data_IF_490971487751
#
_entry.id   IF_490971487751
#
_cell.length_a   1.000
_cell.length_b   1.000
_cell.length_c   1.000
_cell.angle_alpha   90.00
_cell.angle_beta   90.00
_cell.angle_gamma   90.00
#
_symmetry.space_group_name_H-M   'P 1'
#
loop_
_entity.id
_entity.type
_entity.pdbx_description
1 polymer ?
#
# COMPACT_ATOMS: atom_id res chain seq x y z
N UNK A 1 28.99 3.78 5.65
CA UNK A 1 28.13 3.06 5.72
C UNK A 1 27.13 4.11 4.90
N UNK A 2 25.99 3.83 4.08
CA UNK A 2 25.26 4.76 3.62
C UNK A 2 23.99 5.51 4.53
N UNK A 3 23.71 7.07 4.51
CA UNK A 3 22.82 7.45 5.57
C UNK A 3 21.70 7.38 4.91
N UNK A 4 20.41 6.54 5.57
CA UNK A 4 19.55 6.16 5.26
C UNK A 4 18.38 7.04 6.36
N UNK A 5 18.01 7.64 5.61
CA UNK A 5 16.46 8.18 6.41
C UNK A 5 14.59 7.41 6.40
N UNK A 6 14.52 7.01 6.94
CA UNK A 6 13.04 6.05 7.09
C UNK A 6 11.95 7.04 8.12
N UNK A 7 10.76 7.46 6.82
CA UNK A 7 9.81 8.48 7.24
C UNK A 7 9.07 7.27 7.03
N UNK A 8 7.59 7.60 8.38
CA UNK A 8 6.64 6.74 7.94
C UNK A 8 6.36 5.25 8.85
N UNK A 9 7.48 5.23 9.34
CA UNK A 9 8.02 3.70 9.81
C UNK A 9 6.79 3.10 10.35
N UNK A 10 6.24 3.81 11.27
CA UNK A 10 4.42 3.66 12.47
C UNK A 10 3.70 3.01 11.60
N UNK A 11 3.47 3.62 10.42
CA UNK A 11 2.23 3.22 9.45
C UNK A 11 2.40 1.61 9.15
N UNK A 12 0.97 1.18 8.40
CA UNK A 12 1.02 0.11 8.05
C UNK A 12 2.03 -0.82 7.45
N UNK A 13 2.36 -0.13 6.28
CA UNK A 13 3.64 -0.87 5.64
C UNK A 13 4.79 -0.57 5.73
N UNK A 14 5.28 1.00 6.90
CA UNK A 14 6.46 1.39 7.34
C UNK A 14 6.84 0.39 8.46
N UNK A 15 5.92 -0.32 9.24
CA UNK A 15 5.69 -0.67 10.55
C UNK A 15 6.52 -2.92 9.40
N UNK A 16 5.65 -2.96 8.79
CA UNK A 16 5.89 -4.07 8.10
C UNK A 16 7.56 -4.04 7.12
N UNK A 17 7.71 -3.11 6.72
CA UNK A 17 9.20 -2.82 6.32
C UNK A 17 9.96 -2.70 7.51
N UNK A 18 10.27 -2.32 8.10
CA UNK A 18 11.20 -2.30 9.34
C UNK A 18 11.02 -3.45 9.82
N UNK A 19 9.92 -4.33 10.29
CA UNK A 19 10.01 -5.79 10.57
C UNK A 19 10.83 -6.32 9.84
N UNK A 20 10.73 -6.58 8.72
CA UNK A 20 11.21 -7.36 7.01
C UNK A 20 12.98 -6.76 7.27
N UNK A 21 13.30 -5.63 7.06
CA UNK A 21 14.44 -5.36 7.96
C UNK A 21 15.20 -5.43 8.82
N UNK A 22 14.47 -5.68 10.15
CA UNK A 22 15.14 -6.58 11.16
C UNK A 22 15.49 -7.76 10.82
N UNK A 23 14.64 -8.99 10.33
CA UNK A 23 14.68 -10.05 9.98
C UNK A 23 15.78 -10.39 8.81
N UNK A 24 15.83 -9.66 8.10
CA UNK A 24 17.03 -9.59 6.98
C UNK A 24 18.46 -9.17 7.03
N UNK A 25 18.42 -8.13 8.67
CA UNK A 25 19.57 -8.14 9.28
C UNK A 25 19.94 -6.92 7.88
N UNK A 26 19.24 -5.74 7.29
CA UNK A 26 19.18 -4.99 6.38
C UNK A 26 19.81 -3.56 7.11
N UNK A 27 20.09 -3.26 8.34
CA UNK A 27 20.62 -2.43 9.24
C UNK A 27 21.75 -2.55 9.64
N UNK A 28 22.35 -3.65 9.18
CA UNK A 28 24.26 -4.17 9.33
C UNK A 28 24.94 -3.11 8.71
N UNK A 29 24.68 -2.97 7.40
CA UNK A 29 25.09 -2.75 6.29
C UNK A 29 24.29 -1.06 5.98
N UNK A 30 23.66 -0.42 7.05
CA UNK A 30 23.48 1.31 6.97
C UNK A 30 23.57 2.30 8.00
N UNK A 31 23.51 3.10 8.09
CA UNK A 31 23.16 3.58 9.20
C UNK A 31 21.81 4.49 8.88
N UNK A 32 20.93 3.47 9.73
CA UNK A 32 19.84 4.46 9.69
C UNK A 32 19.54 5.34 10.49
N UNK A 33 18.55 6.76 10.08
CA UNK A 33 17.37 7.57 10.91
C UNK A 33 16.58 7.81 10.95
N UNK A 34 15.54 7.85 11.59
CA UNK A 34 14.30 7.58 11.93
C UNK A 34 13.73 9.08 12.08
N UNK A 35 12.89 9.02 11.20
CA UNK A 35 12.01 10.72 10.73
C UNK A 35 10.82 10.65 11.32
N UNK A 36 10.02 11.53 12.29
CA UNK A 36 8.64 11.84 12.47
C UNK A 36 7.63 13.11 11.56
N UNK A 37 6.85 13.10 11.64
CA UNK A 37 6.25 14.48 11.02
C UNK A 37 5.54 14.93 12.39
N UNK A 38 5.92 14.52 13.32
CA UNK A 38 4.38 14.49 15.04
C UNK A 38 5.25 14.35 15.92
N UNK A 39 6.66 13.92 15.84
CA UNK A 39 7.17 13.17 17.59
C UNK A 39 8.49 13.62 17.17
N UNK A 40 9.14 14.78 16.63
CA UNK A 40 10.41 14.81 16.91
C UNK A 40 10.93 14.84 18.00
N UNK A 41 12.15 14.44 18.21
CA UNK A 41 13.15 14.57 19.43
C UNK A 41 12.57 13.06 20.62
N UNK A 42 11.70 12.82 20.10
CA UNK A 42 11.51 11.47 20.92
C UNK A 42 11.74 10.34 20.27
N UNK A 43 12.05 9.04 21.34
CA UNK A 43 12.49 7.91 21.46
C UNK A 43 12.36 7.36 19.92
N UNK A 44 13.02 7.07 19.04
CA UNK A 44 13.06 5.79 17.82
C UNK A 44 12.97 4.53 18.24
N UNK A 45 12.73 3.33 17.27
CA UNK A 45 12.70 2.33 17.49
C UNK A 45 14.05 1.70 17.92
N UNK A 46 14.11 0.38 18.69
CA UNK A 46 15.00 -0.01 19.01
C UNK A 46 15.52 -1.02 17.91
N UNK A 47 16.81 -0.39 17.30
CA UNK A 47 17.23 -1.35 16.14
C UNK A 47 18.84 -1.83 16.92
N UNK A 48 18.85 -3.06 16.93
CA UNK A 48 19.99 -3.86 17.58
C UNK A 48 20.19 -3.55 18.48
N UNK A 49 19.76 -3.03 19.83
CA UNK A 49 19.84 -2.73 21.36
C UNK A 49 20.20 -1.33 21.77
N UNK A 50 19.94 -0.30 20.23
CA UNK A 50 20.28 1.18 20.09
C UNK A 50 18.83 1.63 19.76
N UNK A 51 18.45 3.01 20.28
CA UNK A 51 17.56 3.58 20.09
C UNK A 51 18.18 5.11 20.11
N UNK A 52 17.85 5.69 18.72
CA UNK A 52 18.40 7.40 18.86
C UNK A 52 16.65 8.05 18.79
N UNK A 53 17.15 9.10 18.50
CA UNK A 53 15.97 10.58 18.53
C UNK A 53 15.86 10.46 17.30
N UNK A 54 14.37 10.63 16.89
CA UNK A 54 13.54 11.16 16.01
C UNK A 54 13.69 12.38 15.43
N UNK A 55 13.99 12.30 14.19
CA UNK A 55 14.36 13.89 13.40
C UNK A 55 12.92 14.16 12.72
N UNK A 56 13.21 15.16 12.75
CA UNK A 56 11.96 15.77 11.84
C UNK A 56 11.49 15.89 10.69
N UNK A 57 10.53 15.16 10.44
CA UNK A 57 10.49 14.41 8.56
C UNK A 57 9.85 15.98 7.52
N UNK A 58 10.05 16.87 8.46
CA UNK A 58 10.00 18.13 7.59
C UNK A 58 10.84 19.16 7.44
N UNK A 59 11.98 18.37 8.21
CA UNK A 59 13.23 19.60 7.90
C UNK A 59 13.90 18.75 6.82
N UNK A 60 14.07 19.87 5.78
CA UNK A 60 15.00 19.99 4.30
C UNK A 60 16.30 19.65 4.73
N UNK A 61 17.16 20.31 5.64
CA UNK A 61 18.35 20.09 6.19
C UNK A 61 18.64 19.13 6.63
N UNK A 62 17.68 18.10 7.23
CA UNK A 62 18.41 16.77 8.06
C UNK A 62 17.58 16.10 7.06
N UNK A 63 17.05 16.25 5.74
CA UNK A 63 16.63 15.19 5.06
C UNK A 63 17.45 15.11 4.24
N UNK A 64 18.13 16.13 3.75
CA UNK A 64 19.28 16.75 2.63
C UNK A 64 20.86 16.03 3.36
N UNK A 65 20.86 15.53 4.67
CA UNK A 65 22.08 14.38 4.80
C UNK A 65 21.77 13.19 4.50
N UNK A 66 20.83 12.83 3.95
CA UNK A 66 20.54 11.26 3.70
C UNK A 66 21.00 10.91 2.52
N UNK A 67 21.99 9.94 2.19
CA UNK A 67 21.72 9.22 0.87
C UNK A 67 21.07 8.22 -0.08
N UNK A 68 20.23 8.07 1.07
CA UNK A 68 18.62 7.37 0.65
C UNK A 68 17.62 7.65 1.41
N UNK A 69 16.56 8.22 1.10
CA UNK A 69 15.14 8.68 2.07
C UNK A 69 14.29 6.92 1.26
N UNK A 70 14.04 6.53 2.11
CA UNK A 70 12.76 5.50 1.96
C UNK A 70 11.50 5.78 2.82
N UNK A 71 10.59 6.28 2.33
CA UNK A 71 9.21 6.72 2.83
C UNK A 71 8.19 6.19 2.85
N UNK A 72 7.45 6.00 4.16
CA UNK A 72 5.99 4.83 3.76
C UNK A 72 5.23 6.30 3.93
N UNK A 73 5.16 7.58 4.72
CA UNK A 73 4.42 8.22 5.10
C UNK A 73 3.07 8.67 4.62
N UNK A 74 2.76 8.52 3.22
CA UNK A 74 1.84 8.81 1.99
C UNK A 74 2.26 9.72 1.17
N UNK A 75 1.26 9.94 0.00
CA UNK A 75 1.69 10.70 -1.10
C UNK A 75 1.19 12.08 -0.52
N UNK A 76 0.66 12.60 0.29
CA UNK A 76 0.68 13.98 0.28
C UNK A 76 1.79 14.26 0.89
N UNK A 77 2.84 13.69 2.30
CA UNK A 77 4.08 14.25 2.52
C UNK A 77 4.91 14.43 1.03
N UNK A 78 5.02 13.24 0.12
CA UNK A 78 6.10 13.10 -0.71
C UNK A 78 5.52 13.90 -2.11
N UNK A 79 4.21 14.45 -2.27
CA UNK A 79 3.84 15.70 -3.45
C UNK A 79 4.56 17.21 -2.13
N UNK A 80 4.05 17.25 -1.13
CA UNK A 80 5.09 18.22 -0.21
C UNK A 80 6.62 18.18 -0.34
N UNK A 81 7.65 17.31 0.06
CA UNK A 81 8.71 17.34 0.35
C UNK A 81 9.58 17.23 -0.41
N UNK A 82 9.62 15.83 -1.65
CA UNK A 82 10.01 15.82 -2.65
C UNK A 82 10.74 16.80 -4.12
N UNK A 83 9.82 17.62 -3.97
CA UNK A 83 9.69 18.48 -5.00
C UNK A 83 10.73 19.55 -3.76
N UNK A 84 10.20 19.76 -3.12
CA UNK A 84 11.40 21.04 -2.02
C UNK A 84 12.65 20.01 -1.82
N UNK A 85 12.66 19.17 -1.50
CA UNK A 85 14.35 18.50 -1.22
C UNK A 85 14.85 19.09 -2.81
N UNK A 86 14.59 18.19 -3.57
CA UNK A 86 15.24 18.23 -5.06
C UNK A 86 15.71 19.86 -5.33
N UNK A 87 14.36 20.60 -4.92
CA UNK A 87 15.00 21.87 -5.11
C UNK A 87 16.09 23.00 -4.20
N UNK A 88 15.98 22.11 -3.14
CA UNK A 88 17.23 22.12 -2.20
C UNK A 88 18.46 22.00 -2.42
N UNK A 89 18.57 21.13 -3.87
CA UNK A 89 19.73 20.91 -4.36
C UNK A 89 19.78 19.32 -4.11
N UNK A 90 19.57 18.13 -3.23
CA UNK A 90 19.91 16.90 -2.75
C UNK A 90 19.91 16.51 -4.18
N UNK A 91 20.72 15.33 -3.90
CA UNK A 91 21.19 14.44 -5.15
C UNK A 91 20.71 12.74 -4.92
N UNK A 92 20.46 12.26 -3.34
CA UNK A 92 20.43 10.90 -3.00
C UNK A 92 18.79 10.26 -3.56
N UNK A 93 19.36 8.65 -3.59
CA UNK A 93 17.98 8.03 -3.17
C UNK A 93 16.52 8.69 -3.12
N UNK A 94 15.42 8.47 -3.42
CA UNK A 94 14.26 8.59 -2.80
C UNK A 94 13.59 7.18 -3.25
N UNK A 95 13.13 6.43 -2.22
CA UNK A 95 12.57 5.34 -1.92
C UNK A 95 10.92 5.57 -1.64
N UNK A 96 9.99 5.03 -2.32
CA UNK A 96 8.88 5.54 -2.03
C UNK A 96 7.59 4.40 -2.32
N UNK A 97 7.21 4.12 -0.65
CA UNK A 97 5.54 3.16 -1.20
C UNK A 97 4.48 4.13 -1.65
N UNK A 98 4.23 5.34 -1.70
CA UNK A 98 3.27 5.70 -2.17
C UNK A 98 3.06 6.04 -3.63
N UNK A 99 1.64 6.35 -3.82
CA UNK A 99 1.38 6.34 -5.66
C UNK A 99 1.87 7.86 -5.96
N UNK A 100 1.81 8.63 -5.26
CA UNK A 100 2.31 9.62 -5.90
C UNK A 100 2.74 10.11 -7.22
N UNK A 101 4.02 9.51 -6.85
CA UNK A 101 5.49 9.51 -8.16
C UNK A 101 5.36 7.96 -8.85
N UNK A 102 4.12 7.75 -8.93
CA UNK A 102 4.25 6.46 -9.44
C UNK A 102 4.19 6.45 -10.82
N UNK A 103 3.62 7.45 -11.56
CA UNK A 103 3.72 7.71 -13.34
C UNK A 103 4.65 8.68 -13.32
N UNK A 104 5.14 9.12 -12.55
CA UNK A 104 6.18 10.05 -13.00
C UNK A 104 7.03 9.54 -14.17
N UNK A 105 7.79 10.46 -15.37
CA UNK A 105 8.41 9.79 -16.11
C UNK A 105 9.76 9.35 -15.59
N UNK A 106 10.33 9.93 -15.27
CA UNK A 106 11.61 9.60 -14.19
C UNK A 106 11.75 8.57 -13.25
N UNK A 107 10.43 8.28 -12.64
CA UNK A 107 10.24 7.21 -11.42
C UNK A 107 10.48 5.79 -12.28
N UNK A 108 11.17 4.55 -11.44
CA UNK A 108 11.23 3.69 -11.80
C UNK A 108 10.51 2.88 -10.94
N UNK A 109 9.24 2.53 -11.14
CA UNK A 109 8.52 1.17 -9.99
C UNK A 109 9.39 -0.07 -9.62
N UNK A 110 9.59 -0.21 -9.05
CA UNK A 110 10.07 -1.70 -8.62
C UNK A 110 9.28 -2.61 -7.78
N UNK A 111 9.67 -4.19 -8.57
CA UNK A 111 9.04 -5.52 -8.77
C UNK A 111 10.09 -6.14 -8.49
N UNK A 112 11.21 -6.33 -7.93
CA UNK A 112 12.17 -6.98 -8.42
C UNK A 112 12.24 -8.57 -8.89
N UNK A 113 11.59 -9.64 -8.30
CA UNK A 113 11.70 -10.59 -8.73
C UNK A 113 10.77 -10.74 -10.54
N UNK A 114 10.31 -10.00 -10.75
CA UNK A 114 9.61 -9.50 -11.79
C UNK A 114 10.12 -8.63 -12.97
N UNK A 115 11.00 -7.36 -12.72
CA UNK A 115 11.42 -6.24 -13.65
C UNK A 115 12.80 -5.65 -13.06
N UNK A 116 13.81 -7.09 -12.30
CA UNK A 116 15.21 -6.72 -12.25
C UNK A 116 15.97 -6.10 -13.00
N UNK A 117 15.64 -6.13 -14.97
CA UNK A 117 16.72 -5.75 -15.42
C UNK A 117 16.14 -4.11 -15.67
N UNK A 118 14.82 -4.09 -15.58
CA UNK A 118 14.18 -2.25 -15.40
C UNK A 118 14.70 -1.46 -14.37
N UNK A 119 15.22 -2.35 -13.58
CA UNK A 119 15.74 -1.58 -12.39
C UNK A 119 16.93 -1.13 -12.50
N UNK A 120 17.91 -2.73 -13.07
CA UNK A 120 19.03 -2.53 -13.11
C UNK A 120 19.93 -1.30 -14.63
N UNK A 121 18.98 -0.94 -15.14
CA UNK A 121 19.23 0.26 -16.02
C UNK A 121 18.84 1.01 -15.65
N UNK A 122 17.65 1.17 -15.00
CA UNK A 122 17.34 2.77 -14.09
C UNK A 122 18.26 2.60 -13.35
N UNK A 123 19.14 2.12 -12.48
CA UNK A 123 20.30 2.57 -11.92
C UNK A 123 21.60 2.80 -12.28
N UNK A 124 21.75 2.61 -13.67
CA UNK A 124 22.78 2.60 -14.76
C UNK A 124 22.29 3.86 -15.61
N UNK A 125 21.13 3.68 -15.36
CA UNK A 125 21.12 5.73 -16.08
C UNK A 125 20.90 7.01 -15.31
N UNK A 126 21.55 6.41 -13.79
CA UNK A 126 21.63 7.58 -12.87
C UNK A 126 20.45 7.74 -12.41
N UNK A 127 19.32 7.56 -12.50
CA UNK A 127 17.26 7.31 -12.04
C UNK A 127 18.01 7.12 -10.35
N UNK A 128 17.44 8.30 -9.52
CA UNK A 128 17.19 8.63 -8.33
C UNK A 128 15.85 8.22 -7.45
N UNK A 129 14.98 8.21 -8.54
CA UNK A 129 13.57 7.84 -8.08
C UNK A 129 13.21 6.95 -8.25
N UNK A 130 12.81 5.75 -7.19
CA UNK A 130 12.40 4.59 -7.26
C UNK A 130 11.15 4.64 -6.31
N UNK A 131 9.55 3.65 -6.79
CA UNK A 131 8.82 3.68 -6.08
C UNK A 131 8.10 2.12 -5.96
N UNK A 132 7.36 1.81 -4.92
CA UNK A 132 6.74 0.63 -5.15
C UNK A 132 5.74 0.51 -5.91
N UNK A 133 5.07 -0.89 -6.75
CA UNK A 133 3.85 -0.49 -7.27
C UNK A 133 3.00 -0.89 -6.64
N UNK A 134 1.36 -0.94 -7.16
CA UNK A 134 0.03 -1.03 -6.72
C UNK A 134 0.35 -2.23 -5.83
N UNK A 135 -0.11 -2.33 -4.72
CA UNK A 135 -0.61 -4.15 -3.81
C UNK A 135 -0.85 -4.84 -5.02
N UNK A 136 -1.95 -4.63 -5.13
CA UNK A 136 -2.85 -6.03 -6.05
C UNK A 136 -2.00 -6.21 -6.97
N UNK A 137 -1.70 -5.33 -7.90
CA UNK A 137 -1.01 -5.11 -9.40
C UNK A 137 0.62 -6.74 -9.11
N UNK A 138 0.94 -5.71 -8.20
CA UNK A 138 2.64 -6.51 -7.90
C UNK A 138 2.46 -7.79 -7.20
N UNK A 139 1.14 -7.99 -6.69
CA UNK A 139 0.74 -9.20 -6.35
C UNK A 139 0.84 -10.28 -7.26
N UNK A 140 -0.65 -9.65 -8.48
CA UNK A 140 -1.12 -10.54 -9.13
C UNK A 140 0.34 -10.74 -10.68
N UNK A 141 1.31 -9.49 -10.95
CA UNK A 141 2.35 -10.07 -11.49
C UNK A 141 3.50 -10.99 -11.08
N UNK A 142 3.82 -10.74 -9.71
CA UNK A 142 3.81 -11.89 -8.72
C UNK A 142 3.80 -13.26 -9.00
N UNK A 143 2.83 -13.63 -8.98
CA UNK A 143 1.79 -14.63 -9.63
C UNK A 143 2.03 -14.96 -11.22
N UNK A 144 2.38 -14.02 -11.92
CA UNK A 144 2.18 -14.57 -13.31
C UNK A 144 3.57 -14.49 -13.78
N UNK A 145 5.03 -14.05 -12.80
CA UNK A 145 5.95 -13.93 -13.65
C UNK A 145 6.70 -14.84 -14.21
N UNK A 146 5.99 -16.08 -14.51
CA UNK A 146 6.96 -17.10 -15.43
C UNK A 146 6.38 -17.27 -16.93
N UNK A 147 5.06 -16.83 -16.28
CA UNK A 147 4.09 -16.03 -18.23
C UNK A 147 4.57 -14.33 -18.63
N UNK A 148 4.68 -13.99 -17.99
CA UNK A 148 5.25 -12.90 -17.94
C UNK A 148 6.99 -12.78 -18.78
N UNK A 149 7.81 -13.76 -18.53
CA UNK A 149 8.99 -13.92 -18.52
C UNK A 149 8.95 -14.33 -20.20
N UNK A 150 8.09 -15.40 -20.30
CA UNK A 150 7.72 -16.55 -21.86
C UNK A 150 6.87 -14.85 -22.82
N UNK A 151 6.58 -14.25 -22.35
CA UNK A 151 6.08 -13.47 -23.34
C UNK A 151 4.41 -13.79 -23.64
N UNK A 152 3.92 -14.64 -22.87
CA UNK A 152 2.59 -15.52 -23.25
C UNK A 152 1.54 -14.56 -22.69
N UNK A 153 1.54 -13.40 -22.31
CA UNK A 153 0.31 -12.90 -21.55
C UNK A 153 -0.45 -11.70 -22.95
N UNK A 154 -1.82 -11.75 -23.26
CA UNK A 154 -2.29 -10.85 -24.46
C UNK A 154 -2.84 -10.15 -23.81
N UNK A 155 -3.56 -10.42 -22.93
CA UNK A 155 -4.86 -9.36 -22.11
C UNK A 155 -4.71 -10.06 -20.88
N UNK A 156 -5.35 -9.44 -19.91
CA UNK A 156 -5.61 -9.83 -18.64
C UNK A 156 -6.79 -9.34 -18.33
N UNK A 157 -7.96 -10.14 -17.67
CA UNK A 157 -8.58 -9.31 -16.84
C UNK A 157 -8.63 -9.51 -15.00
N UNK A 158 -8.58 -9.16 -14.41
CA UNK A 158 -8.57 -8.76 -12.34
C UNK A 158 -9.25 -8.48 -11.93
N UNK A 159 -10.24 -9.59 -11.52
CA UNK A 159 -10.76 -8.47 -10.29
C UNK A 159 -10.43 -9.18 -8.42
N UNK A 160 -9.84 -7.95 -8.59
CA UNK A 160 -9.63 -7.75 -6.98
C UNK A 160 -10.31 -7.20 -5.65
N UNK A 161 -9.67 -8.71 -4.46
CA UNK A 161 -10.46 -8.77 -3.31
C UNK A 161 -9.50 -8.11 -2.04
N UNK A 162 -10.04 -6.45 -2.09
CA UNK A 162 -8.54 -5.72 -1.41
C UNK A 162 -8.84 -6.11 0.16
N UNK A 163 -8.02 -6.35 0.90
CA UNK A 163 -8.49 -5.84 2.46
C UNK A 163 -8.30 -4.77 2.69
N UNK A 164 -9.06 -4.63 3.99
CA UNK A 164 -8.48 -3.23 4.83
C UNK A 164 -7.61 -2.45 5.03
N UNK A 165 -6.44 -3.55 4.83
CA UNK A 165 -4.91 -2.99 5.35
C UNK A 165 -4.57 -2.31 4.09
N UNK A 166 -4.87 -2.27 3.16
CA UNK A 166 -4.79 -1.35 1.56
C UNK A 166 -5.12 0.00 1.89
N UNK A 167 -6.47 0.08 2.67
CA UNK A 167 -6.60 1.44 2.93
C UNK A 167 -5.72 2.40 3.87
N UNK A 168 -5.27 1.45 4.69
CA UNK A 168 -4.76 2.03 5.89
C UNK A 168 -4.97 1.49 7.26
N UNK A 169 -3.83 1.86 8.41
CA UNK A 169 -4.05 1.46 9.81
C UNK A 169 -5.41 2.14 10.22
N UNK A 170 -6.10 3.50 9.89
CA UNK A 170 -7.37 3.94 10.66
C UNK A 170 -8.89 2.90 9.77
N UNK A 171 -8.95 2.28 8.78
CA UNK A 171 -9.77 1.49 8.35
C UNK A 171 -9.88 0.34 8.88
N UNK A 172 -8.50 -0.23 9.05
CA UNK A 172 -8.11 -1.59 9.44
C UNK A 172 -8.93 -1.59 11.06
N UNK A 173 -8.87 -0.13 12.36
CA UNK A 173 -9.04 -0.13 13.31
C UNK A 173 -10.80 0.07 13.13
N UNK A 174 -11.88 0.28 11.77
CA UNK A 174 -13.06 0.79 11.61
C UNK A 174 -13.36 -0.84 11.20
N UNK A 175 -12.73 -1.80 10.87
CA UNK A 175 -13.77 -2.79 10.57
C UNK A 175 -13.49 -3.66 11.44
N UNK A 176 -12.44 -3.53 12.80
CA UNK A 176 -12.23 -4.22 13.73
C UNK A 176 -13.43 -3.48 14.60
N UNK A 177 -14.18 -2.33 14.88
CA UNK A 177 -14.95 -1.74 15.26
C UNK A 177 -16.56 -1.56 14.81
N UNK A 178 -16.40 -2.17 13.85
CA UNK A 178 -17.54 -2.53 13.59
C UNK A 178 -17.93 -3.92 13.94
N UNK A 179 -16.97 -4.92 13.64
CA UNK A 179 -17.02 -6.54 14.04
C UNK A 179 -17.70 -6.67 15.74
N UNK A 180 -16.80 -5.55 16.43
CA UNK A 180 -16.92 -5.69 17.77
C UNK A 180 -18.63 -4.80 18.28
N UNK A 181 -18.47 -3.71 17.05
CA UNK A 181 -20.40 -3.20 17.59
C UNK A 181 -21.61 -4.11 17.04
N UNK A 182 -21.19 -5.07 16.28
CA UNK A 182 -22.01 -6.27 16.13
C UNK A 182 -22.00 -7.23 17.29
N UNK A 183 -20.73 -7.91 17.59
CA UNK A 183 -20.64 -9.02 18.93
C UNK A 183 -21.55 -8.26 20.19
N UNK A 184 -21.36 -7.13 20.41
CA UNK A 184 -21.49 -6.27 21.69
C UNK A 184 -23.23 -6.39 21.73
N UNK A 185 -23.95 -6.55 20.49
CA UNK A 185 -25.34 -6.45 20.04
C UNK A 185 -26.25 -7.66 20.02
N UNK A 186 -25.24 -8.79 19.87
CA UNK A 186 -25.78 -10.44 20.27
C UNK A 186 -25.58 -11.01 21.22
N UNK A 187 -26.27 -11.64 21.73
CA UNK A 187 -26.32 -12.71 23.07
C UNK A 187 -25.76 -13.91 22.96
N UNK A 188 -25.32 -15.07 23.69
CA UNK A 188 -24.70 -16.17 23.34
C UNK A 188 -25.83 -16.92 23.34
N UNK A 189 -26.81 -16.80 23.56
CA UNK A 189 -28.11 -17.73 23.26
C UNK A 189 -28.42 -17.33 21.71
N UNK A 190 -28.50 -16.41 21.43
CA UNK A 190 -28.87 -15.86 19.81
C UNK A 190 -27.74 -16.78 18.91
N UNK A 191 -26.50 -16.84 19.10
CA UNK A 191 -25.41 -17.39 18.83
C UNK A 191 -25.47 -18.56 18.80
N UNK A 192 -26.35 -19.51 19.76
CA UNK A 192 -26.12 -20.71 19.94
C UNK A 192 -27.46 -21.69 19.59
N UNK A 193 -28.46 -20.61 19.45
CA UNK A 193 -30.06 -21.34 18.93
C UNK A 193 -30.03 -22.07 18.03
N UNK A 194 -30.91 -23.84 18.27
CA UNK A 194 -30.91 -24.52 17.12
C UNK A 194 -32.52 -24.28 16.12
N UNK A 195 -32.73 -22.84 16.31
CA UNK A 195 -33.91 -22.51 15.83
C UNK A 195 -33.58 -21.89 14.55
N UNK A 196 -34.38 -21.04 14.25
CA UNK A 196 -34.12 -20.31 12.43
C UNK A 196 -33.64 -19.72 12.65
N UNK A 197 -32.41 -19.65 11.87
CA UNK A 197 -31.05 -18.27 11.97
C UNK A 197 -31.75 -16.88 10.97
N UNK A 198 -33.00 -16.80 10.80
CA UNK A 198 -33.47 -15.91 9.99
C UNK A 198 -33.56 -14.67 10.98
N UNK A 199 -34.28 -14.65 12.24
CA UNK A 199 -34.20 -13.47 13.11
C UNK A 199 -33.07 -13.34 13.68
N UNK A 200 -31.78 -13.84 13.52
CA UNK A 200 -30.39 -12.90 13.71
C UNK A 200 -29.75 -12.48 12.85
N UNK A 201 -29.88 -12.77 11.25
CA UNK A 201 -29.53 -12.67 9.92
C UNK A 201 -30.08 -11.12 10.27
N UNK A 202 -31.76 -10.88 10.28
CA UNK A 202 -32.52 -9.93 10.25
C UNK A 202 -31.59 -8.87 11.28
N UNK A 203 -31.60 -9.08 12.51
CA UNK A 203 -30.47 -8.73 13.67
C UNK A 203 -29.67 -7.77 13.17
N UNK A 204 -28.41 -8.72 13.08
CA UNK A 204 -27.10 -8.50 11.82
C UNK A 204 -27.41 -7.50 11.00
N UNK A 205 -28.20 -7.63 9.89
CA UNK A 205 -28.95 -6.61 8.73
C UNK A 205 -29.32 -4.97 9.43
N UNK A 206 -30.14 -5.24 10.48
CA UNK A 206 -30.33 -4.18 11.05
C UNK A 206 -29.49 -3.47 11.99
N UNK A 207 -28.27 -3.83 12.08
CA UNK A 207 -26.88 -3.40 13.55
C UNK A 207 -25.86 -3.07 11.78
N UNK A 208 -26.04 -3.59 11.16
CA UNK A 208 -25.02 -3.19 9.80
C UNK A 208 -25.64 -1.79 9.08
N UNK A 209 -27.32 -1.36 9.04
CA UNK A 209 -27.56 -0.54 8.56
C UNK A 209 -28.18 0.60 9.92
N UNK A 210 -27.42 0.38 10.83
CA UNK A 210 -28.14 1.47 11.93
C UNK A 210 -26.74 2.90 12.08
N UNK A 211 -27.45 4.02 12.78
CA UNK A 211 -26.56 5.04 12.85
C UNK A 211 -25.37 4.85 14.07
N UNK A 212 -25.28 3.26 14.86
CA UNK A 212 -24.38 3.49 15.61
C UNK A 212 -23.45 2.44 15.19
N UNK A 213 -23.42 2.15 13.65
CA UNK A 213 -22.06 1.30 13.01
C UNK A 213 -21.04 2.40 12.58
N UNK A 214 -19.85 2.40 12.99
CA UNK A 214 -18.87 2.94 12.94
C UNK A 214 -18.26 3.31 11.32
N UNK A 215 -18.21 4.06 10.96
CA UNK A 215 -18.07 4.27 9.08
C UNK A 215 -17.46 5.63 8.75
N UNK A 216 -16.45 6.19 9.62
CA UNK A 216 -16.01 7.50 9.42
C UNK A 216 -14.59 7.64 8.27
N UNK A 217 -14.51 6.32 8.29
CA UNK A 217 -12.77 5.89 7.53
C UNK A 217 -13.56 5.23 6.20
N UNK A 218 -14.52 4.56 5.95
CA UNK A 218 -14.87 3.62 4.72
C UNK A 218 -16.37 4.74 4.68
N UNK A 219 -16.89 5.65 4.97
CA UNK A 219 -18.36 5.86 4.45
C UNK A 219 -19.26 4.64 4.67
N UNK A 220 -19.18 3.95 4.27
CA UNK A 220 -20.45 2.46 4.29
C UNK A 220 -19.60 1.25 5.57
N UNK A 221 -20.66 0.77 6.27
CA UNK A 221 -20.55 -0.36 6.47
C UNK A 221 -19.29 -1.41 5.64
N UNK A 222 -17.92 -2.09 5.85
CA UNK A 222 -17.80 -2.77 5.71
C UNK A 222 -17.91 -4.80 6.09
N UNK A 223 -18.03 -4.19 7.10
CA UNK A 223 -18.13 -5.74 8.18
C UNK A 223 -19.60 -6.42 7.67
N UNK A 224 -19.66 -7.63 7.21
CA UNK A 224 -20.65 -8.01 6.38
C UNK A 224 -21.26 -7.33 5.33
N UNK A 225 -20.32 -6.75 4.34
CA UNK A 225 -20.31 -6.36 3.03
C UNK A 225 -19.27 -6.12 2.43
N UNK A 226 -19.09 -5.99 1.05
CA UNK A 226 -18.18 -5.59 0.37
C UNK A 226 -18.91 -3.83 0.21
N UNK A 227 -17.55 -3.21 -0.97
CA UNK A 227 -17.75 -1.97 -1.26
C UNK A 227 -17.04 -2.23 -2.79
N UNK A 228 -17.61 -2.23 -3.45
CA UNK A 228 -17.52 -2.86 -5.28
C UNK A 228 -16.89 -1.38 -5.92
N UNK A 229 -16.13 -0.40 -5.02
CA UNK A 229 -15.37 0.79 -5.68
C UNK A 229 -14.40 0.96 -4.80
N UNK A 230 -13.37 1.32 -5.28
CA UNK A 230 -11.90 1.78 -4.55
C UNK A 230 -11.54 3.20 -5.69
N UNK A 231 -10.87 3.84 -4.42
CA UNK A 231 -10.80 5.41 -4.92
C UNK A 231 -11.02 6.06 -5.56
N UNK A 232 -10.80 7.71 -6.47
CA UNK A 232 -11.67 8.51 -7.31
C UNK A 232 -12.31 7.68 -8.41
N UNK A 233 -13.31 8.12 -8.97
CA UNK A 233 -14.15 8.14 -9.99
C UNK A 233 -13.09 8.85 -11.30
N UNK A 234 -12.99 8.35 -12.37
CA UNK A 234 -12.16 8.72 -13.71
C UNK A 234 -13.41 9.56 -14.42
N UNK A 235 -14.70 9.49 -14.56
CA UNK A 235 -15.77 9.44 -15.13
C UNK A 235 -15.83 8.97 -16.76
N UNK A 236 -15.06 7.92 -16.79
CA UNK A 236 -15.22 6.62 -17.40
C UNK A 236 -15.92 5.58 -17.58
N UNK A 237 -16.52 5.32 -15.99
CA UNK A 237 -16.62 4.22 -15.77
C UNK A 237 -15.73 3.52 -15.01
N UNK A 238 -14.51 3.68 -14.42
CA UNK A 238 -13.77 2.74 -13.93
C UNK A 238 -13.25 4.45 -12.83
N UNK A 239 -13.16 3.34 -11.85
CA UNK A 239 -11.92 3.80 -10.71
C UNK A 239 -10.79 3.93 -10.85
N UNK A 240 -10.03 4.73 -10.37
CA UNK A 240 -8.82 5.38 -10.33
C UNK A 240 -7.80 3.78 -9.66
N UNK A 241 -8.32 3.09 -9.47
CA UNK A 241 -7.94 1.72 -8.63
C UNK A 241 -7.61 1.26 -9.90
N UNK A 242 -8.88 0.84 -10.37
CA UNK A 242 -8.83 0.07 -11.36
C UNK A 242 -8.04 0.76 -13.06
N UNK A 243 -7.95 1.72 -13.47
CA UNK A 243 -6.97 2.18 -14.24
C UNK A 243 -5.45 1.77 -13.63
N UNK A 244 -4.81 1.53 -12.50
CA UNK A 244 -3.57 1.41 -11.76
C UNK A 244 -3.17 -0.04 -12.58
N UNK A 245 -4.03 -0.80 -12.78
CA UNK A 245 -3.67 -1.96 -13.52
C UNK A 245 -3.39 -2.17 -14.78
N UNK A 246 -4.14 -1.70 -15.27
CA UNK A 246 -3.33 -1.79 -16.78
C UNK A 246 -1.60 -1.05 -16.76
N UNK A 247 -1.94 0.81 -16.18
CA UNK A 247 -1.01 1.74 -16.20
C UNK A 247 0.48 1.21 -15.73
N UNK A 248 0.27 0.56 -14.36
CA UNK A 248 1.43 0.11 -13.65
C UNK A 248 1.85 -1.24 -14.33
N UNK A 249 1.22 -1.98 -14.77
CA UNK A 249 1.54 -3.33 -15.37
C UNK A 249 2.67 -3.07 -16.10
N UNK A 250 2.18 -2.51 -17.54
CA UNK A 250 3.23 -1.58 -18.72
C UNK A 250 4.00 -0.95 -18.17
N UNK A 251 4.22 -0.33 -17.36
CA UNK A 251 4.93 0.62 -16.47
C UNK A 251 6.20 -0.30 -15.75
N UNK A 252 6.09 -1.33 -15.28
CA UNK A 252 7.07 -2.44 -14.60
C UNK A 252 7.20 -3.42 -15.29
N UNK A 253 6.62 -3.28 -16.53
CA UNK A 253 7.26 -4.57 -17.60
C UNK A 253 8.29 -3.61 -18.42
N UNK A 254 8.33 -2.00 -18.30
CA UNK A 254 8.82 -1.71 -19.48
C UNK A 254 8.07 -1.30 -20.63
N UNK A 255 7.34 -1.90 -21.07
CA UNK A 255 6.03 -1.74 -22.00
C UNK A 255 5.54 -0.89 -22.13
N UNK A 256 5.41 -0.12 -23.57
CA UNK A 256 4.42 1.22 -24.02
C UNK A 256 2.82 0.98 -23.18
N UNK A 257 2.45 2.15 -22.80
CA UNK A 257 1.22 2.24 -22.59
C UNK A 257 0.35 1.63 -23.50
N UNK A 258 -0.94 0.74 -22.53
CA UNK A 258 -1.93 -0.91 -23.62
C UNK A 258 -1.29 -1.44 -24.38
N UNK A 259 0.50 -1.77 -24.19
CA UNK A 259 0.82 -3.17 -24.99
C UNK A 259 -0.06 -4.39 -24.39
N UNK A 260 -0.11 -4.35 -22.73
CA UNK A 260 -1.09 -5.48 -22.19
C UNK A 260 -2.07 -5.11 -21.62
N UNK A 261 -3.47 -5.23 -22.43
CA UNK A 261 -4.52 -4.42 -21.73
C UNK A 261 -5.29 -5.29 -20.66
N UNK A 262 -5.19 -4.33 -19.45
CA UNK A 262 -5.55 -5.00 -18.14
C UNK A 262 -6.95 -4.32 -17.29
N UNK A 263 -8.08 -5.13 -17.81
CA UNK A 263 -9.50 -4.56 -17.32
C UNK A 263 -9.51 -5.59 -15.87
N UNK A 264 -10.70 -4.80 -14.98
CA UNK A 264 -11.08 -5.56 -14.04
C UNK A 264 -11.82 -4.65 -13.26
N UNK A 265 -12.19 -5.60 -11.89
CA UNK A 265 -13.01 -4.70 -10.85
C UNK A 265 -12.40 -4.77 -9.52
N UNK A 266 -12.23 -3.68 -8.84
CA UNK A 266 -11.47 -3.74 -7.28
C UNK A 266 -12.54 -3.51 -6.42
N UNK A 267 -12.62 -4.45 -5.56
CA UNK A 267 -13.55 -4.41 -4.62
C UNK A 267 -12.78 -4.61 -2.97
N UNK A 268 -13.35 -3.74 -2.18
CA UNK A 268 -13.20 -3.81 -0.60
C UNK A 268 -13.85 -4.53 0.04
N UNK A 269 -12.71 -5.78 0.57
CA UNK A 269 -13.74 -6.91 1.50
C UNK A 269 -13.27 -6.52 2.94
N UNK A 270 -14.22 -7.31 3.62
CA UNK A 270 -13.99 -7.54 5.21
C UNK A 270 -13.07 -8.26 5.52
N UNK A 271 -12.17 -8.10 5.42
CA UNK A 271 -10.82 -8.95 5.83
C UNK A 271 -9.82 -8.11 5.54
N UNK A 272 -8.82 -8.70 7.11
CA UNK A 272 -8.25 -7.58 7.51
C UNK A 272 -6.75 -7.20 7.19
N UNK A 273 -6.17 -8.23 5.94
CA UNK A 273 -4.87 -8.16 5.71
C UNK A 273 -5.08 -9.01 4.57
N UNK A 274 -3.94 -9.04 3.75
CA UNK A 274 -3.90 -10.02 2.50
C UNK A 274 -5.17 -9.54 1.28
N UNK A 275 -4.69 -9.00 0.18
CA UNK A 275 -5.28 -9.33 -0.86
C UNK A 275 -5.64 -10.49 -1.49
N UNK A 276 -6.51 -10.71 -2.54
CA UNK A 276 -6.80 -11.81 -3.03
C UNK A 276 -7.16 -11.54 -4.45
N UNK A 277 -6.94 -11.66 -5.54
CA UNK A 277 -6.98 -11.76 -7.37
C UNK A 277 -7.50 -13.28 -7.88
N UNK A 278 -8.98 -12.61 -8.48
CA UNK A 278 -9.34 -14.11 -9.30
C UNK A 278 -8.76 -13.88 -10.77
N UNK A 279 -8.29 -14.18 -11.34
CA UNK A 279 -7.55 -13.34 -12.78
C UNK A 279 -7.76 -14.57 -13.74
N UNK A 280 -8.30 -13.62 -14.91
CA UNK A 280 -8.47 -14.37 -16.49
C UNK A 280 -7.31 -13.96 -17.38
N UNK A 281 -7.00 -15.10 -17.68
CA UNK A 281 -5.64 -14.46 -18.69
C UNK A 281 -6.18 -14.88 -20.36
N UNK A 282 -5.50 -14.42 -21.20
CA UNK A 282 -5.36 -14.68 -22.63
C UNK A 282 -4.13 -14.96 -23.11
N UNK A 283 -3.87 -15.89 -23.53
CA UNK A 283 -1.89 -16.46 -23.66
C UNK A 283 -2.24 -16.72 -24.99
#
# INVERSE_FOLDING_TARGET
>A
MKQVGIVGWRGMVGSVLLQRMIEENDFDDITAHFFSTSSAGAPGPVINGKSDRLKDANSLSALAEMDIIITCQGGDYTKAIYPALINHGWQGYWIDAASALRMDEKACIILDPVNRENIDRAVKAGIKLFVGGNCSITLSLMGLAGLIKADLIEWMSVMTYQSASGAGAKQVRELIAQSAYISQHLSADELTSSGSVLPLVNKVSELINSAGMPVENFGVPLMGSIIPWIDSDLGDGNSREEWKGEAETNKILGLAPGTIPVNGLCIRVGVIRCHSAAITLKL
#
